data_IF_737667601907
#
_entry.id   IF_737667601907
#
_cell.length_a   1.000
_cell.length_b   1.000
_cell.length_c   1.000
_cell.angle_alpha   90.00
_cell.angle_beta   90.00
_cell.angle_gamma   90.00
#
_symmetry.space_group_name_H-M   'P 1'
#
loop_
_entity.id
_entity.type
_entity.pdbx_description
1 polymer ?
#
# COMPACT_ATOMS: atom_id res chain seq x y z
N UNK A 1 18.48 13.68 -10.38
CA UNK A 1 17.11 12.52 -9.93
C UNK A 1 16.21 13.17 -9.42
N UNK A 2 14.99 13.44 -10.46
CA UNK A 2 13.30 13.60 -10.72
C UNK A 2 12.96 13.67 -9.04
N UNK A 3 12.21 14.46 -8.36
CA UNK A 3 11.42 14.29 -7.79
C UNK A 3 10.46 13.49 -7.94
N UNK A 4 10.40 11.98 -8.28
CA UNK A 4 9.32 11.39 -8.90
C UNK A 4 7.75 11.46 -7.71
N UNK A 5 7.15 12.26 -7.96
CA UNK A 5 5.42 12.23 -7.03
C UNK A 5 5.19 10.74 -7.28
N UNK A 6 4.90 10.13 -5.84
CA UNK A 6 4.37 8.51 -5.95
C UNK A 6 3.35 8.57 -6.85
N UNK A 7 2.86 7.56 -7.64
CA UNK A 7 1.51 7.31 -8.47
C UNK A 7 0.67 6.93 -7.11
N UNK A 8 -0.55 8.05 -8.01
CA UNK A 8 -2.31 8.34 -6.83
C UNK A 8 -2.90 7.13 -6.81
N UNK A 9 -3.21 6.69 -6.10
CA UNK A 9 -4.32 5.23 -6.09
C UNK A 9 -5.83 5.61 -5.44
N UNK A 10 -7.26 5.80 -6.20
CA UNK A 10 -8.10 5.49 -5.56
C UNK A 10 -8.28 4.89 -4.50
N UNK A 11 -8.91 5.06 -4.04
CA UNK A 11 -9.45 3.65 -2.87
C UNK A 11 -10.50 2.40 -3.19
N UNK A 12 -10.57 2.01 -2.94
CA UNK A 12 -12.31 1.14 -3.34
C UNK A 12 -12.24 0.28 -2.02
N UNK A 13 -14.01 0.12 -1.71
CA UNK A 13 -14.65 -1.23 -1.02
C UNK A 13 -13.36 -2.25 -1.68
N UNK A 14 -13.35 -2.91 -2.70
CA UNK A 14 -12.70 -3.91 -3.41
C UNK A 14 -11.31 -4.12 -3.06
N UNK A 15 -9.99 -3.27 -2.83
CA UNK A 15 -9.03 -3.29 -2.60
C UNK A 15 -9.50 -3.51 -1.23
N UNK A 16 -10.29 -3.04 -0.26
CA UNK A 16 -10.22 -2.94 1.20
C UNK A 16 -10.66 -4.25 1.13
N UNK A 17 -11.62 -5.41 1.05
CA UNK A 17 -12.06 -6.30 1.05
C UNK A 17 -10.66 -7.63 0.76
N UNK A 18 -9.56 -6.76 -0.34
CA UNK A 18 -8.70 -7.71 -0.57
C UNK A 18 -7.71 -7.69 0.57
N UNK A 19 -7.59 -6.35 0.94
CA UNK A 19 -6.44 -6.00 1.87
C UNK A 19 -6.98 -6.65 3.26
N UNK A 20 -8.20 -6.82 3.36
CA UNK A 20 -8.28 -7.20 4.52
C UNK A 20 -8.63 -8.91 5.05
N UNK A 21 -8.03 -9.44 3.35
CA UNK A 21 -7.89 -10.94 3.53
C UNK A 21 -6.54 -11.06 3.89
N UNK A 22 -5.40 -10.31 3.25
CA UNK A 22 -4.48 -10.55 3.24
C UNK A 22 -4.49 -10.05 5.23
N UNK A 23 -4.95 -9.53 5.71
CA UNK A 23 -4.58 -9.05 7.24
C UNK A 23 -4.98 -10.60 8.43
N UNK A 24 -6.19 -11.13 7.34
CA UNK A 24 -6.35 -12.43 8.11
C UNK A 24 -5.10 -13.85 7.90
N UNK A 25 -5.04 -13.51 6.48
CA UNK A 25 -4.00 -14.97 6.11
C UNK A 25 -2.05 -14.23 6.68
N UNK A 26 -1.99 -13.32 7.03
CA UNK A 26 -0.58 -12.64 7.06
C UNK A 26 0.25 -12.12 5.87
N UNK A 27 -0.14 -11.93 4.45
CA UNK A 27 0.29 -11.23 3.65
C UNK A 27 0.19 -9.88 3.80
N UNK A 28 -0.38 -9.02 4.50
CA UNK A 28 -0.65 -7.86 4.76
C UNK A 28 0.12 -7.11 5.84
N UNK A 29 0.96 -6.41 6.12
CA UNK A 29 1.61 -5.51 6.95
C UNK A 29 1.46 -4.07 7.03
N UNK A 30 0.69 -4.24 8.26
CA UNK A 30 0.13 -2.80 8.96
C UNK A 30 0.74 -1.66 9.93
N UNK A 31 1.35 -0.85 9.07
CA UNK A 31 1.74 0.36 9.91
C UNK A 31 2.96 0.23 9.65
N UNK A 32 3.67 2.25 9.43
CA UNK A 32 5.29 2.73 9.12
C UNK A 32 6.50 1.28 9.43
N UNK A 33 6.32 1.33 11.21
CA UNK A 33 7.10 0.38 11.57
C UNK A 33 7.36 -1.05 10.98
N UNK A 34 5.78 -1.08 10.70
CA UNK A 34 6.33 -3.01 10.20
C UNK A 34 6.79 -2.99 9.21
N UNK A 35 5.90 -2.24 8.01
CA UNK A 35 6.27 -2.30 6.75
C UNK A 35 8.41 -1.41 6.42
N UNK A 36 8.63 -0.98 6.98
CA UNK A 36 10.02 -0.40 7.06
C UNK A 36 11.14 -1.80 7.60
N UNK A 37 10.62 -2.52 8.26
CA UNK A 37 11.26 -4.21 8.32
C UNK A 37 10.85 -4.68 7.85
N UNK A 38 9.56 -4.95 6.89
CA UNK A 38 9.41 -6.23 6.39
C UNK A 38 10.11 -6.22 5.40
N UNK A 39 10.74 -7.43 4.29
CA UNK A 39 11.34 -7.91 3.35
C UNK A 39 10.48 -8.45 2.36
N UNK A 40 10.82 -8.47 0.67
CA UNK A 40 9.93 -9.02 0.25
C UNK A 40 8.77 -8.17 -0.02
N UNK A 41 8.15 -7.34 0.10
CA UNK A 41 7.24 -6.43 0.23
C UNK A 41 6.91 -6.02 -1.47
N UNK A 42 6.05 -6.06 -2.14
CA UNK A 42 5.06 -6.43 -3.30
C UNK A 42 4.78 -4.86 -3.63
N UNK A 43 3.80 -4.51 -2.52
CA UNK A 43 2.86 -3.30 -3.14
C UNK A 43 3.09 -2.17 -1.62
N UNK A 44 3.35 -1.21 -1.52
CA UNK A 44 2.79 0.06 -0.64
C UNK A 44 1.89 0.72 -0.55
N UNK A 45 1.01 0.91 0.40
CA UNK A 45 -0.08 2.12 0.48
C UNK A 45 -0.08 2.79 1.27
N UNK A 46 0.17 4.33 0.95
CA UNK A 46 0.94 5.57 1.88
C UNK A 46 -0.17 6.34 1.69
N UNK A 47 -0.65 6.99 2.81
CA UNK A 47 -1.70 8.17 3.08
C UNK A 47 -1.00 9.51 2.61
N UNK A 48 -1.63 9.74 1.96
CA UNK A 48 -0.68 10.89 1.27
C UNK A 48 -0.69 12.47 2.42
N UNK A 49 -1.55 12.10 3.22
CA UNK A 49 -1.32 12.83 4.21
C UNK A 49 0.32 12.52 5.55
N UNK A 50 1.14 11.61 4.99
CA UNK A 50 2.17 11.55 5.51
C UNK A 50 3.03 13.04 5.04
N UNK A 51 4.22 13.29 5.76
CA UNK A 51 4.91 14.02 6.18
C UNK A 51 6.07 13.58 4.48
N UNK A 52 6.33 14.38 3.76
CA UNK A 52 7.09 14.39 2.59
C UNK A 52 8.68 13.77 2.91
N UNK A 53 9.02 13.79 3.95
CA UNK A 53 10.70 13.08 4.02
C UNK A 53 9.57 11.67 4.35
N UNK A 54 8.79 11.18 4.86
CA UNK A 54 8.03 9.71 5.05
C UNK A 54 8.10 9.10 3.74
N UNK A 55 7.08 9.79 2.67
CA UNK A 55 6.81 9.94 1.32
C UNK A 55 7.90 9.61 0.36
N UNK A 56 9.24 10.30 0.18
CA UNK A 56 10.49 10.02 -0.39
C UNK A 56 11.06 8.94 0.52
N UNK A 57 10.72 8.52 2.23
CA UNK A 57 11.47 7.31 2.24
C UNK A 57 10.92 6.34 2.07
N UNK A 58 9.92 5.98 1.23
CA UNK A 58 9.09 4.87 1.44
C UNK A 58 9.17 4.79 -0.01
N UNK A 59 9.42 5.77 -0.58
CA UNK A 59 9.40 5.90 -2.57
C UNK A 59 10.86 5.33 -2.50
N UNK A 60 12.17 4.76 -1.68
CA UNK A 60 13.04 4.32 -2.14
C UNK A 60 13.18 3.08 -2.23
N UNK A 61 11.61 1.92 -1.29
CA UNK A 61 11.61 0.83 -1.47
C UNK A 61 11.48 0.61 -3.06
N UNK A 62 11.07 1.34 -3.99
CA UNK A 62 10.81 1.27 -5.76
C UNK A 62 12.27 0.85 -6.02
N UNK A 63 13.47 0.76 -5.34
CA UNK A 63 14.62 0.64 -5.56
C UNK A 63 14.71 -1.32 -5.81
N UNK A 64 13.78 -1.65 -5.07
CA UNK A 64 13.68 -3.24 -4.23
C UNK A 64 12.48 -4.14 -5.09
N UNK A 65 11.65 -3.45 -6.22
CA UNK A 65 10.95 -3.53 -7.14
C UNK A 65 9.49 -3.80 -5.98
N UNK A 66 9.62 -3.02 -5.28
CA UNK A 66 8.07 -2.62 -4.79
C UNK A 66 7.50 -1.33 -4.95
N UNK A 67 5.88 -1.89 -5.38
CA UNK A 67 5.43 -0.36 -6.31
C UNK A 67 4.96 0.13 -5.07
N UNK A 68 5.03 1.56 -5.20
CA UNK A 68 5.08 2.30 -3.99
C UNK A 68 3.10 3.84 -4.27
N UNK A 69 2.02 3.67 -3.63
CA UNK A 69 1.27 4.49 -4.10
C UNK A 69 0.72 5.61 -3.27
N UNK A 70 0.51 6.58 -3.15
CA UNK A 70 -0.34 7.54 -2.51
C UNK A 70 -1.76 7.45 -2.49
N UNK A 71 -2.33 7.18 -1.62
CA UNK A 71 -4.17 7.21 -0.69
C UNK A 71 -4.56 8.38 -0.29
N UNK A 72 -5.41 8.73 -0.92
CA UNK A 72 -6.10 10.19 -0.37
C UNK A 72 -6.60 10.00 0.97
N UNK A 73 -7.75 8.88 0.79
CA UNK A 73 -8.44 8.63 1.48
C UNK A 73 -8.14 6.72 2.15
N UNK A 74 -7.26 6.69 3.07
CA UNK A 74 -7.02 5.86 3.62
C UNK A 74 -7.51 4.69 4.48
N UNK A 75 -8.62 5.55 4.82
CA UNK A 75 -9.91 4.88 5.74
C UNK A 75 -10.28 4.07 5.03
N UNK A 76 -10.82 4.76 3.86
CA UNK A 76 -11.68 3.62 2.64
C UNK A 76 -10.70 2.14 2.73
N UNK A 77 -9.38 2.45 2.48
CA UNK A 77 -8.87 0.87 2.51
C UNK A 77 -8.92 -0.31 4.10
N UNK A 78 -8.90 0.45 4.86
CA UNK A 78 -8.60 0.21 6.27
C UNK A 78 -9.60 -0.50 6.96
N UNK A 79 -11.22 -0.12 6.77
CA UNK A 79 -12.42 -0.12 7.62
C UNK A 79 -12.70 -1.26 7.36
N UNK A 80 -12.02 -2.28 6.19
CA UNK A 80 -12.68 -3.58 6.01
C UNK A 80 -11.85 -4.82 7.12
N UNK A 81 -10.80 -3.78 7.63
CA UNK A 81 -10.38 -5.02 8.15
C UNK A 81 -9.70 -4.12 9.93
N UNK A 82 -10.76 -3.33 10.41
CA UNK A 82 -10.66 -2.51 11.85
C UNK A 82 -8.93 -1.73 12.26
N UNK A 83 -8.36 -1.20 10.96
CA UNK A 83 -7.10 -0.62 11.62
C UNK A 83 -7.66 0.87 10.77
N UNK A 84 -8.15 1.45 10.94
CA UNK A 84 -8.52 2.68 10.57
C UNK A 84 -7.63 3.86 10.88
N UNK A 85 -6.43 3.17 11.70
CA UNK A 85 -5.31 3.96 12.70
C UNK A 85 -4.05 3.94 11.78
N UNK A 86 -4.09 2.96 10.37
CA UNK A 86 -3.24 2.81 9.87
C UNK A 86 -2.77 3.47 8.51
N UNK A 87 -1.90 4.49 8.74
CA UNK A 87 -1.27 5.59 7.44
C UNK A 87 -0.62 4.69 6.23
N UNK A 88 0.02 3.80 6.40
CA UNK A 88 0.70 2.47 5.65
C UNK A 88 0.20 1.15 6.05
N UNK A 89 -0.11 0.78 4.39
CA UNK A 89 0.23 -1.04 4.73
C UNK A 89 1.20 -1.33 3.52
N UNK A 90 1.65 -2.45 3.86
CA UNK A 90 2.68 -2.92 3.23
C UNK A 90 2.05 -4.16 2.79
N UNK A 91 2.09 -4.93 1.26
CA UNK A 91 1.56 -6.10 0.98
C UNK A 91 2.87 -7.39 0.57
N UNK A 92 3.35 -8.19 1.02
CA UNK A 92 4.15 -9.10 0.57
C UNK A 92 4.05 -9.67 -0.93
N UNK A 93 5.03 -9.77 -1.41
CA UNK A 93 5.08 -10.81 -2.55
C UNK A 93 4.07 -11.98 -2.77
N UNK A 94 3.48 -12.69 -3.44
CA UNK A 94 2.28 -13.47 -3.33
C UNK A 94 1.23 -13.29 -4.35
N UNK A 95 0.22 -14.16 -3.83
CA UNK A 95 -1.03 -14.33 -4.97
C UNK A 95 -1.88 -12.98 -4.75
N UNK A 96 -1.54 -12.49 -3.11
CA UNK A 96 -2.50 -11.51 -2.83
C UNK A 96 -1.67 -10.12 -3.95
N UNK A 97 -0.61 -10.20 -3.74
CA UNK A 97 -0.23 -8.78 -4.46
C UNK A 97 -0.44 -8.76 -5.79
N UNK A 98 -0.43 -10.17 -6.75
CA UNK A 98 -0.65 -10.06 -7.83
C UNK A 98 -2.28 -10.03 -8.11
N UNK A 99 -3.35 -10.08 -7.17
CA UNK A 99 -4.52 -10.16 -7.49
C UNK A 99 -4.63 -8.31 -7.23
N UNK A 100 -4.24 -7.57 -6.41
CA UNK A 100 -4.53 -6.17 -6.23
C UNK A 100 -3.47 -5.77 -7.26
N UNK A 101 -2.87 -5.45 -8.04
CA UNK A 101 -1.52 -4.99 -9.16
C UNK A 101 -2.84 -5.20 -10.05
N UNK A 102 -3.46 -6.37 -10.74
CA UNK A 102 -4.19 -6.34 -11.61
C UNK A 102 -5.60 -5.63 -11.58
N UNK A 103 -6.14 -5.66 -10.21
CA UNK A 103 -7.37 -4.36 -10.18
C UNK A 103 -6.88 -3.36 -10.28
N UNK A 104 -5.58 -2.94 -9.84
CA UNK A 104 -5.05 -1.57 -9.81
C UNK A 104 -4.86 -0.90 -11.24
N UNK A 105 -4.33 -1.98 -11.94
CA UNK A 105 -4.18 -2.27 -13.80
C UNK A 105 -5.51 -1.99 -14.46
N UNK A 106 -6.84 -2.28 -14.16
CA UNK A 106 -7.97 -2.32 -14.42
C UNK A 106 -8.70 -0.95 -14.04
N UNK A 107 -8.47 -0.31 -13.01
CA UNK A 107 -8.84 0.90 -12.85
C UNK A 107 -7.96 2.14 -13.33
N UNK A 108 -6.73 1.81 -13.97
CA UNK A 108 -5.84 2.29 -14.80
C UNK A 108 -6.41 3.06 -16.50
N UNK A 109 -6.82 2.23 -17.06
CA UNK A 109 -7.25 2.01 -17.63
C UNK A 109 -8.78 2.36 -18.66
#
# INVERSE_FOLDING_TARGET
MSEQDLPRLNPSAQLSALLGIGCRSGATVVGLSAVRRAKGLALVFASSELAQRTLRELARLERGGTRVFQVQAMEVLTQGFGREDAHVIGVLRGDLARGLAKHIEEQES
#
